data_IF_013541472760
#
_entry.id   IF_013541472760
#
_cell.length_a   1.000
_cell.length_b   1.000
_cell.length_c   1.000
_cell.angle_alpha   90.00
_cell.angle_beta   90.00
_cell.angle_gamma   90.00
#
_symmetry.space_group_name_H-M   'P 1'
#
loop_
_entity.id
_entity.type
_entity.pdbx_description
1 polymer ?
#
# COMPACT_ATOMS: atom_id res chain seq x y z
N UNK A 1 -11.41 -7.54 14.29
CA UNK A 1 -11.83 -8.36 12.90
C UNK A 1 -13.14 -7.54 12.05
N UNK A 2 -12.11 -7.27 10.74
CA UNK A 2 -13.31 -6.44 9.82
C UNK A 2 -14.40 -7.13 9.67
N UNK A 3 -14.87 -8.08 9.58
CA UNK A 3 -16.43 -8.58 9.21
C UNK A 3 -17.07 -8.09 10.60
N UNK A 4 -16.87 -8.14 12.07
CA UNK A 4 -17.59 -7.89 13.02
C UNK A 4 -17.67 -5.97 12.85
N UNK A 5 -16.48 -5.42 12.73
CA UNK A 5 -16.75 -3.60 12.10
C UNK A 5 -17.58 -3.50 11.18
N UNK A 6 -17.95 -4.58 10.41
CA UNK A 6 -19.20 -4.10 9.27
C UNK A 6 -20.29 -4.60 9.67
N UNK A 7 -20.86 -5.36 10.90
CA UNK A 7 -21.83 -5.94 11.67
C UNK A 7 -22.12 -5.26 12.67
N UNK A 8 -21.50 -4.62 12.97
CA UNK A 8 -21.51 -3.28 14.31
C UNK A 8 -22.11 -2.38 13.26
N UNK A 9 -21.62 -2.01 12.11
CA UNK A 9 -22.04 -0.78 11.47
C UNK A 9 -23.39 -1.13 11.22
N UNK A 10 -23.76 -2.53 10.71
CA UNK A 10 -25.09 -2.49 9.95
C UNK A 10 -25.93 -2.65 11.47
N UNK A 11 -25.77 -2.86 12.60
CA UNK A 11 -25.89 -2.87 13.81
C UNK A 11 -26.73 -0.91 14.57
N UNK A 12 -25.74 -0.01 13.72
CA UNK A 12 -25.89 1.54 13.79
C UNK A 12 -24.95 1.68 14.46
N UNK A 13 -24.23 0.80 14.79
CA UNK A 13 -23.00 1.72 16.03
C UNK A 13 -21.75 2.52 14.98
N UNK A 14 -21.25 3.61 15.53
CA UNK A 14 -20.24 4.51 15.19
C UNK A 14 -19.12 4.08 15.28
N UNK A 15 -18.48 3.45 14.17
CA UNK A 15 -17.09 2.61 13.98
C UNK A 15 -16.20 4.18 13.34
N UNK A 16 -15.36 4.23 13.88
CA UNK A 16 -13.60 5.02 13.36
C UNK A 16 -13.08 4.47 13.74
N UNK A 17 -12.12 4.08 12.70
CA UNK A 17 -12.33 4.53 11.19
C UNK A 17 -13.61 3.39 10.45
N UNK A 18 -14.06 4.19 9.66
CA UNK A 18 -15.33 3.33 9.62
C UNK A 18 -14.60 1.38 8.90
N UNK A 19 -15.90 0.84 9.03
CA UNK A 19 -15.43 -0.44 9.12
C UNK A 19 -14.90 -0.94 7.63
N UNK A 20 -15.67 -0.29 6.89
CA UNK A 20 -15.01 -0.02 5.15
C UNK A 20 -13.55 0.48 4.88
N UNK A 21 -13.24 1.69 5.68
CA UNK A 21 -11.56 1.99 5.85
C UNK A 21 -10.94 0.95 5.88
N UNK A 22 -11.54 0.35 7.54
CA UNK A 22 -10.51 -0.66 7.91
C UNK A 22 -10.02 -1.97 7.14
N UNK A 23 -11.11 -2.20 6.53
CA UNK A 23 -10.91 -3.45 5.45
C UNK A 23 -9.84 -3.27 4.23
N UNK A 24 -10.43 -2.20 3.43
CA UNK A 24 -9.22 -2.02 2.60
C UNK A 24 -7.99 -1.52 2.66
N UNK A 25 -7.66 -0.84 4.34
CA UNK A 25 -6.96 -0.76 4.27
C UNK A 25 -5.66 -2.37 5.04
N UNK A 26 -6.51 -2.69 5.70
CA UNK A 26 -5.70 -4.22 6.37
C UNK A 26 -5.44 -4.75 5.14
N UNK A 27 -5.78 -4.97 3.58
CA UNK A 27 -5.37 -5.48 2.90
C UNK A 27 -4.74 -4.66 2.00
N UNK A 28 -4.06 -4.86 1.42
CA UNK A 28 -2.80 -4.40 0.24
C UNK A 28 -3.25 -4.50 -1.30
N UNK A 29 -4.57 -5.82 -1.14
CA UNK A 29 -5.47 -6.22 -2.73
C UNK A 29 -6.22 -5.51 -2.65
N UNK A 30 -7.21 -4.56 -1.42
CA UNK A 30 -8.34 -3.73 -1.02
C UNK A 30 -7.73 -2.54 -1.55
N UNK A 31 -7.06 -2.05 -0.83
CA UNK A 31 -6.73 -0.79 -1.11
C UNK A 31 -5.72 -0.47 -2.95
N UNK A 32 -5.08 -1.56 -3.56
CA UNK A 32 -4.25 -1.41 -4.21
C UNK A 32 -5.51 -1.59 -5.44
N UNK A 33 -6.15 -2.09 -5.40
CA UNK A 33 -7.76 -2.34 -6.90
C UNK A 33 -8.02 -0.59 -6.56
N UNK A 34 -8.45 -0.42 -5.35
CA UNK A 34 -9.46 0.65 -5.13
C UNK A 34 -8.74 2.18 -6.02
N UNK A 35 -7.66 1.88 -5.15
CA UNK A 35 -6.76 2.74 -6.20
C UNK A 35 -6.23 3.07 -7.62
N UNK A 36 -5.64 1.57 -7.91
CA UNK A 36 -5.51 1.63 -9.64
C UNK A 36 -6.96 1.02 -10.44
N UNK A 37 -7.90 0.23 -10.15
CA UNK A 37 -8.57 -0.30 -10.74
C UNK A 37 -10.25 0.87 -10.92
N UNK A 38 -10.35 1.38 -9.58
CA UNK A 38 -11.71 1.93 -9.39
C UNK A 38 -10.82 3.53 -9.75
N UNK A 39 -10.09 3.95 -9.32
CA UNK A 39 -9.95 5.85 -8.48
C UNK A 39 -8.95 5.79 -10.33
N UNK A 40 -8.46 4.29 -10.89
CA UNK A 40 -7.54 5.09 -11.81
C UNK A 40 -6.71 6.17 -11.87
N UNK A 41 -6.09 5.63 -10.15
CA UNK A 41 -4.62 6.98 -9.86
C UNK A 41 -3.53 6.08 -10.31
N UNK A 42 -2.25 7.00 -10.99
CA UNK A 42 -1.05 6.24 -10.91
C UNK A 42 -0.63 5.26 -9.86
N UNK A 43 0.22 4.09 -10.19
CA UNK A 43 0.14 2.93 -8.83
C UNK A 43 1.71 2.30 -9.71
N UNK A 44 1.95 1.79 -8.96
CA UNK A 44 3.27 0.93 -9.59
C UNK A 44 2.54 -0.35 -10.40
N UNK A 45 3.30 -0.84 -11.47
CA UNK A 45 2.31 -2.15 -12.49
C UNK A 45 2.51 -3.39 -11.19
N UNK A 46 1.39 -4.00 -11.16
CA UNK A 46 1.64 -4.96 -10.14
C UNK A 46 0.82 -6.57 -10.68
N UNK A 47 0.68 -7.26 -10.13
CA UNK A 47 0.34 -8.71 -10.39
C UNK A 47 -0.18 -9.43 -8.91
N UNK A 48 -1.30 -10.21 -8.71
CA UNK A 48 -1.69 -10.69 -7.62
C UNK A 48 -1.40 -11.85 -7.55
N UNK A 49 -0.55 -12.92 -7.04
CA UNK A 49 -0.38 -14.44 -6.65
C UNK A 49 -0.63 -15.52 -5.87
N UNK A 50 -1.60 -16.19 -6.23
CA UNK A 50 -1.81 -17.34 -4.47
C UNK A 50 -1.07 -18.66 -5.17
N UNK A 51 0.01 -18.99 -5.85
CA UNK A 51 0.79 -20.07 -5.98
C UNK A 51 1.95 -19.41 -6.64
N UNK A 52 2.81 -20.10 -6.41
CA UNK A 52 4.36 -19.93 -6.99
C UNK A 52 4.24 -19.85 -8.22
N UNK A 53 3.56 -21.02 -9.07
CA UNK A 53 3.63 -20.93 -10.72
C UNK A 53 2.93 -19.21 -11.32
N UNK A 54 1.84 -19.12 -10.23
CA UNK A 54 1.68 -17.29 -10.82
C UNK A 54 2.64 -16.46 -10.26
N UNK A 55 3.26 -16.61 -9.49
CA UNK A 55 4.10 -15.71 -9.08
C UNK A 55 5.16 -15.04 -10.12
N UNK A 56 5.22 -16.36 -10.37
CA UNK A 56 6.95 -16.83 -11.61
C UNK A 56 6.47 -16.27 -12.73
N UNK A 57 4.90 -16.54 -13.21
CA UNK A 57 4.31 -16.17 -14.13
C UNK A 57 4.66 -14.30 -14.31
N UNK A 58 4.02 -13.57 -12.73
CA UNK A 58 3.86 -12.35 -12.41
C UNK A 58 4.61 -12.04 -12.64
N UNK A 59 6.39 -12.07 -12.01
CA UNK A 59 7.94 -11.81 -12.23
C UNK A 59 7.91 -12.05 -13.82
N UNK A 60 7.65 -12.85 -14.60
CA UNK A 60 8.42 -12.54 -16.15
C UNK A 60 7.26 -11.45 -16.99
N UNK A 61 6.10 -10.76 -16.52
CA UNK A 61 5.64 -10.76 -17.30
C UNK A 61 5.63 -8.86 -16.84
N UNK A 62 5.91 -8.55 -15.17
CA UNK A 62 6.63 -7.48 -14.83
C UNK A 62 8.14 -6.77 -15.09
N UNK A 63 8.82 -8.19 -15.44
CA UNK A 63 10.25 -8.05 -15.35
C UNK A 63 10.92 -7.90 -14.16
N UNK A 64 12.23 -7.69 -13.93
CA UNK A 64 13.44 -7.28 -12.86
C UNK A 64 13.38 -5.80 -13.30
N UNK A 65 13.87 -5.24 -11.80
CA UNK A 65 13.64 -5.08 -10.70
C UNK A 65 11.89 -5.22 -10.41
N UNK A 66 11.96 -6.14 -9.19
CA UNK A 66 10.36 -5.81 -8.95
C UNK A 66 10.64 -6.54 -7.14
N UNK A 67 9.17 -5.86 -6.32
CA UNK A 67 9.19 -5.77 -4.98
C UNK A 67 7.95 -6.98 -5.10
N UNK A 68 8.60 -8.21 -4.13
CA UNK A 68 7.04 -8.63 -3.71
C UNK A 68 6.91 -8.54 -2.11
N UNK A 69 5.66 -8.82 -1.53
CA UNK A 69 5.13 -8.54 -0.55
C UNK A 69 3.78 -9.27 -0.31
N UNK A 70 3.66 -10.06 0.68
CA UNK A 70 2.40 -10.73 1.18
C UNK A 70 1.47 -9.41 1.22
N UNK A 71 0.30 -10.12 1.23
CA UNK A 71 -0.81 -9.52 0.78
C UNK A 71 -1.30 -8.56 2.47
N UNK A 72 -0.79 -9.51 3.27
CA UNK A 72 -1.47 -9.30 4.64
C UNK A 72 0.02 -9.17 5.53
N UNK A 73 0.86 -8.10 5.52
CA UNK A 73 1.83 -7.79 6.47
C UNK A 73 2.21 -6.52 7.10
N UNK A 74 2.68 -6.39 8.36
CA UNK A 74 3.19 -4.91 8.20
C UNK A 74 5.22 -5.28 8.29
N UNK A 75 5.51 -3.68 8.97
CA UNK A 75 6.80 -3.56 9.12
C UNK A 75 7.91 -4.08 7.94
N UNK A 76 7.11 -4.41 6.69
CA UNK A 76 8.21 -4.90 6.16
C UNK A 76 8.60 -6.32 6.01
N UNK A 77 8.13 -7.27 6.61
CA UNK A 77 7.72 -8.47 6.92
C UNK A 77 7.59 -9.00 5.82
N UNK A 78 7.99 -10.16 5.27
CA UNK A 78 8.25 -10.83 4.33
C UNK A 78 8.33 -10.21 3.04
N UNK A 79 8.40 -8.85 2.73
CA UNK A 79 9.20 -7.86 1.63
C UNK A 79 10.79 -8.05 1.23
N UNK A 80 10.50 -8.40 -0.17
CA UNK A 80 11.99 -8.43 -0.44
C UNK A 80 11.75 -7.99 -2.06
N UNK A 81 13.06 -7.12 -2.41
CA UNK A 81 13.35 -6.83 -3.78
C UNK A 81 14.58 -7.99 -4.48
N UNK A 82 13.58 -8.34 -5.57
CA UNK A 82 13.97 -9.72 -6.64
C UNK A 82 14.89 -8.41 -7.36
N UNK A 83 16.04 -8.56 -7.91
CA UNK A 83 16.99 -7.71 -8.73
C UNK A 83 17.74 -8.89 -9.82
N UNK A 84 18.03 -10.43 -9.59
CA UNK A 84 18.49 -11.39 -10.29
C UNK A 84 17.17 -12.48 -10.21
N UNK A 85 17.05 -13.58 -10.81
CA UNK A 85 16.82 -15.00 -11.13
C UNK A 85 16.89 -15.98 -9.92
N UNK A 86 18.10 -15.03 -9.13
CA UNK A 86 18.59 -16.36 -7.92
C UNK A 86 17.63 -15.98 -6.79
N UNK A 87 16.89 -14.86 -6.90
CA UNK A 87 16.53 -13.85 -6.05
C UNK A 87 14.87 -14.70 -5.89
N UNK A 88 14.40 -15.27 -6.79
CA UNK A 88 13.06 -15.50 -7.07
C UNK A 88 12.88 -16.23 -6.16
N UNK A 89 13.32 -17.46 -5.77
CA UNK A 89 12.98 -18.79 -4.99
C UNK A 89 13.14 -18.50 -3.43
N UNK A 90 14.03 -17.64 -2.90
CA UNK A 90 14.35 -17.00 -1.43
C UNK A 90 12.99 -15.76 -1.39
N UNK A 91 12.84 -15.38 -2.26
CA UNK A 91 11.67 -13.92 -1.98
C UNK A 91 10.42 -14.60 -1.61
N UNK A 92 9.75 -15.77 -2.39
CA UNK A 92 8.67 -16.49 -2.24
C UNK A 92 8.67 -17.31 -1.28
N UNK A 93 9.79 -17.78 -0.50
CA UNK A 93 9.92 -18.86 0.68
C UNK A 93 9.40 -17.28 1.62
N UNK A 94 10.24 -16.48 1.68
CA UNK A 94 10.49 -15.03 2.69
C UNK A 94 8.74 -14.66 2.86
N UNK A 95 8.47 -14.42 1.86
CA UNK A 95 7.09 -13.88 1.81
C UNK A 95 6.15 -14.76 2.11
N UNK A 96 5.83 -16.12 2.21
CA UNK A 96 5.47 -17.01 2.44
C UNK A 96 5.46 -17.19 4.48
N UNK A 97 6.59 -16.83 4.77
CA UNK A 97 6.90 -16.99 6.27
C UNK A 97 6.66 -15.64 6.85
N UNK A 98 6.37 -14.39 6.24
CA UNK A 98 6.55 -12.76 6.84
C UNK A 98 4.82 -12.72 6.76
N UNK A 99 4.17 -13.41 6.21
CA UNK A 99 2.32 -13.14 6.02
C UNK A 99 1.78 -13.44 7.58
N UNK A 100 1.06 -12.34 7.68
CA UNK A 100 0.35 -12.18 9.28
C UNK A 100 -0.91 -13.11 9.18
N UNK A 101 -1.08 -13.67 7.90
CA UNK A 101 -2.44 -14.96 8.27
C UNK A 101 -1.81 -16.16 7.55
N UNK A 102 -0.33 -16.32 7.92
CA UNK A 102 0.54 -17.82 7.44
C UNK A 102 1.03 -17.45 5.94
N UNK A 103 1.28 -18.72 5.53
CA UNK A 103 1.69 -18.79 3.79
C UNK A 103 0.25 -18.48 2.89
N UNK A 104 0.40 -17.29 2.08
CA UNK A 104 -0.70 -17.06 1.40
C UNK A 104 -0.60 -16.13 0.17
N UNK A 105 -1.48 -15.84 -0.05
CA UNK A 105 -1.42 -14.60 -1.83
C UNK A 105 -0.41 -13.54 -1.33
N UNK A 106 0.12 -13.06 -2.44
CA UNK A 106 1.34 -12.39 -2.77
C UNK A 106 0.61 -10.69 -3.67
N UNK A 107 1.69 -9.77 -3.38
CA UNK A 107 1.45 -8.70 -4.67
C UNK A 107 3.36 -8.68 -5.13
N UNK A 108 3.08 -8.65 -6.23
CA UNK A 108 4.02 -8.48 -7.26
C UNK A 108 4.48 -7.23 -8.02
N UNK A 109 5.14 -6.36 -7.37
CA UNK A 109 5.26 -5.16 -8.25
C UNK A 109 6.58 -5.23 -9.22
N UNK A 110 6.12 -4.06 -10.00
CA UNK A 110 6.80 -3.04 -10.66
C UNK A 110 7.67 -2.64 -9.41
N UNK A 111 9.47 -2.79 -10.01
CA UNK A 111 10.14 -1.61 -9.30
C UNK A 111 10.11 -0.07 -9.61
N UNK A 112 10.00 0.74 -8.69
CA UNK A 112 9.83 2.38 -9.39
C UNK A 112 11.03 2.82 -9.19
N UNK A 113 11.69 3.49 -9.37
CA UNK A 113 13.14 4.45 -9.15
C UNK A 113 12.67 6.02 -8.84
N UNK A 114 12.67 6.56 -7.73
CA UNK A 114 12.11 7.13 -7.80
C UNK A 114 13.30 8.30 -6.80
N UNK A 115 13.13 9.75 -6.96
CA UNK A 115 14.16 10.72 -6.22
C UNK A 115 13.69 10.91 -4.87
N UNK A 116 12.59 10.75 -4.80
CA UNK A 116 12.15 10.51 -2.99
C UNK A 116 10.79 9.95 -2.68
N UNK A 117 10.80 9.50 -1.49
CA UNK A 117 9.55 8.82 -1.04
C UNK A 117 9.12 9.89 0.32
N UNK A 118 7.47 10.02 0.38
CA UNK A 118 6.87 10.79 1.07
C UNK A 118 5.73 10.27 2.06
N UNK A 119 5.53 10.60 2.97
CA UNK A 119 3.91 10.48 3.79
C UNK A 119 3.57 11.48 3.59
N UNK A 120 1.80 11.72 3.20
CA UNK A 120 1.64 13.13 3.16
C UNK A 120 0.03 12.58 4.06
N UNK A 121 -0.21 13.17 5.12
CA UNK A 121 -1.01 12.93 6.64
C UNK A 121 -1.97 14.32 6.05
N UNK A 122 -3.04 12.91 5.75
CA UNK A 122 -4.63 13.90 5.24
C UNK A 122 -5.62 13.51 5.92
N UNK A 123 -6.22 14.59 6.56
CA UNK A 123 -7.35 15.06 7.84
C UNK A 123 -8.70 15.42 7.02
N UNK A 124 -9.87 14.33 6.73
CA UNK A 124 -10.97 14.78 6.42
C UNK A 124 -11.67 14.87 7.61
N UNK A 125 -12.40 16.00 7.44
CA UNK A 125 -13.41 17.07 8.23
C UNK A 125 -15.02 17.32 7.90
N UNK A 126 -15.40 17.78 8.59
CA UNK A 126 -16.55 18.54 7.98
C UNK A 126 -17.06 19.30 7.34
N UNK A 127 -15.76 20.21 7.14
CA UNK A 127 -15.67 21.24 6.19
C UNK A 127 -14.69 21.05 4.92
N UNK A 128 -14.34 19.38 4.86
CA UNK A 128 -13.44 19.41 3.99
C UNK A 128 -12.57 18.32 4.41
N UNK A 129 -11.12 18.66 3.82
CA UNK A 129 -10.30 18.06 3.98
C UNK A 129 -8.42 18.87 4.01
N UNK A 130 -8.28 18.60 4.68
CA UNK A 130 -6.75 19.57 5.08
C UNK A 130 -5.50 18.46 5.07
N UNK A 131 -4.48 19.14 4.50
CA UNK A 131 -2.79 18.13 4.19
C UNK A 131 -2.37 18.80 5.51
N UNK A 132 -1.54 18.26 6.03
CA UNK A 132 0.02 18.40 6.65
C UNK A 132 0.84 18.73 5.57
N UNK A 133 1.80 19.29 5.88
CA UNK A 133 2.82 19.34 5.18
C UNK A 133 3.86 17.93 4.82
N UNK A 134 4.31 17.47 3.44
CA UNK A 134 4.89 16.23 2.80
C UNK A 134 6.02 16.27 4.29
N UNK A 135 6.16 14.98 4.59
CA UNK A 135 6.82 13.89 5.53
C UNK A 135 7.75 13.43 4.53
N UNK A 136 8.89 13.61 4.37
CA UNK A 136 10.25 13.38 3.60
C UNK A 136 10.70 12.17 4.77
N UNK A 137 11.34 10.81 3.69
CA UNK A 137 11.96 9.81 4.51
C UNK A 137 12.67 8.82 3.86
N UNK A 138 13.33 8.18 4.62
CA UNK A 138 14.56 7.18 3.79
C UNK A 138 14.23 6.07 4.96
N UNK A 139 14.46 5.26 4.24
CA UNK A 139 14.27 3.61 4.26
C UNK A 139 15.77 2.67 3.73
N UNK A 140 16.36 1.87 5.27
CA UNK A 140 17.44 1.58 4.15
C UNK A 140 17.27 -0.04 4.91
N UNK A 141 17.28 -0.84 4.49
CA UNK A 141 17.00 -2.37 4.50
C UNK A 141 15.62 -2.66 5.17
N UNK A 142 14.71 -1.87 4.41
CA UNK A 142 13.50 -2.05 5.12
C UNK A 142 13.10 -1.57 6.13
N UNK A 143 13.81 -0.72 7.33
CA UNK A 143 13.93 -0.03 7.87
C UNK A 143 13.98 1.25 7.75
N UNK A 144 12.59 1.90 8.85
CA UNK A 144 12.97 3.48 8.81
C UNK A 144 14.07 4.29 9.09
N UNK A 145 14.55 4.66 9.08
CA UNK A 145 15.90 5.49 9.28
C UNK A 145 16.32 6.95 9.79
N UNK A 146 15.51 7.55 8.83
CA UNK A 146 15.74 9.42 8.92
C UNK A 146 14.37 9.89 8.16
N UNK A 147 13.65 10.77 8.81
CA UNK A 147 12.52 11.77 8.58
C UNK A 147 12.55 13.37 8.09
N UNK A 148 12.12 14.42 7.76
CA UNK A 148 12.35 15.43 8.05
C UNK A 148 9.89 15.87 7.08
N UNK A 149 10.06 16.78 7.82
CA UNK A 149 9.31 17.64 7.12
C UNK A 149 9.08 19.19 7.58
N UNK A 150 9.15 20.35 6.65
CA UNK A 150 8.49 19.78 5.19
C UNK A 150 9.24 18.90 4.27
N UNK A 151 9.09 18.08 3.53
CA UNK A 151 9.71 17.42 2.06
C UNK A 151 9.94 18.52 1.09
N UNK A 152 10.65 19.13 0.13
CA UNK A 152 10.46 19.89 -0.59
C UNK A 152 10.11 19.27 -2.24
N UNK A 153 9.39 19.98 -2.17
CA UNK A 153 8.35 19.15 -3.95
C UNK A 153 8.03 20.39 -4.71
N UNK A 154 7.92 20.08 -6.10
CA UNK A 154 7.55 21.04 -7.06
C UNK A 154 6.07 21.34 -6.70
N UNK A 155 5.24 22.22 -7.10
CA UNK A 155 4.28 22.90 -7.25
C UNK A 155 3.12 21.70 -8.01
N UNK A 156 3.86 20.97 -9.04
CA UNK A 156 3.01 20.31 -9.80
C UNK A 156 3.38 19.08 -8.55
N UNK A 157 4.14 18.74 -7.93
CA UNK A 157 3.97 16.89 -7.73
C UNK A 157 3.33 17.29 -6.21
N UNK A 158 3.38 18.22 -6.15
CA UNK A 158 2.67 18.76 -4.59
C UNK A 158 1.19 18.47 -4.99
N UNK A 159 0.49 18.93 -5.91
CA UNK A 159 -0.52 19.14 -6.43
C UNK A 159 -1.43 17.59 -6.36
N UNK A 160 -1.02 17.34 -6.91
CA UNK A 160 -0.59 15.19 -7.71
C UNK A 160 -0.95 15.33 -6.19
N UNK A 161 -0.14 14.90 -5.63
CA UNK A 161 -0.02 14.36 -3.92
C UNK A 161 -1.40 14.53 -3.15
N UNK A 162 -2.18 15.82 -3.28
CA UNK A 162 -3.08 16.35 -2.77
C UNK A 162 -4.16 15.74 -3.55
N UNK A 163 -3.98 15.85 -4.83
CA UNK A 163 -5.35 15.49 -5.56
C UNK A 163 -5.42 13.85 -5.28
N UNK A 164 -4.32 12.50 -5.30
CA UNK A 164 -4.12 11.50 -5.07
C UNK A 164 -5.00 11.31 -3.47
N UNK A 165 -4.54 11.99 -2.80
CA UNK A 165 -4.69 11.58 -1.29
C UNK A 165 -6.37 12.21 -1.14
N UNK A 166 -6.91 12.98 -1.69
CA UNK A 166 -8.43 13.62 -1.14
C UNK A 166 -9.44 12.71 -2.34
N UNK A 167 -8.90 12.12 -3.05
CA UNK A 167 -9.79 10.69 -4.18
C UNK A 167 -9.45 9.46 -2.99
N UNK A 168 -8.29 8.96 -2.59
CA UNK A 168 -8.17 8.06 -1.90
C UNK A 168 -8.91 8.11 -0.66
N UNK A 169 -8.84 9.18 0.45
CA UNK A 169 -10.21 9.29 1.64
C UNK A 169 -10.68 9.71 1.24
N UNK A 170 -11.49 10.57 0.22
CA UNK A 170 -13.25 10.63 -0.22
C UNK A 170 -13.11 8.96 -0.20
N UNK A 171 -13.02 7.67 -0.88
CA UNK A 171 -13.90 6.56 -1.11
C UNK A 171 -13.31 5.58 0.50
N UNK A 172 -12.64 5.81 1.27
CA UNK A 172 -12.40 5.40 2.28
C UNK A 172 -13.76 6.01 3.31
N UNK A 173 -14.01 6.98 2.86
CA UNK A 173 -15.32 7.34 3.75
C UNK A 173 -15.01 7.95 5.16
N UNK A 174 -15.98 8.65 5.99
CA UNK A 174 -15.36 8.76 7.56
C UNK A 174 -14.45 10.28 7.65
N UNK A 175 -14.73 10.31 8.34
CA UNK A 175 -13.40 11.62 9.22
C UNK A 175 -12.28 11.01 10.17
N UNK A 176 -11.20 11.54 9.77
CA UNK A 176 -10.38 11.34 10.48
C UNK A 176 -8.84 11.79 9.84
#
# INVERSE_FOLDING_TARGET
>A
HTPTLLELEEEGFNVIPTARATRLTMDREGIRRLAAEDLKLPTSPYQFADTEKEYRKAIKKLGLPCVIKPVMSSSGKGQSLVKTEADIDPAWAYAQEGGRAGAGRVIVEGFVDFDYEITLLTIRHCEGVSFCSPIGHRQEDGDYRESWQPQPMSEAAMKKAHDIAEAITGELGGYG
#
